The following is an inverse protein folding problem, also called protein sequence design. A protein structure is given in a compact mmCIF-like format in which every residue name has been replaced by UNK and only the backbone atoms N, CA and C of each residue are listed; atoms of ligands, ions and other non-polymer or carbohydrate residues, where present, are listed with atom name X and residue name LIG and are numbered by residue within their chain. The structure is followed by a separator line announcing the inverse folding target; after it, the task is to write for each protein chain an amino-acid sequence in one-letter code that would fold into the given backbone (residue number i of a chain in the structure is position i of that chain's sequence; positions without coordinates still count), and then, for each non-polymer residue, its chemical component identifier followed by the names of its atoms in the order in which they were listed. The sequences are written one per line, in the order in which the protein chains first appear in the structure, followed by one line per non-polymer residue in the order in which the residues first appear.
data_IF_036288083381
#
_entry.id   IF_036288083381
#
_cell.length_a   1.000
_cell.length_b   1.000
_cell.length_c   1.000
_cell.angle_alpha   90.00
_cell.angle_beta   90.00
_cell.angle_gamma   90.00
#
_symmetry.space_group_name_H-M   'P 1'
#
loop_
_entity.id
_entity.type
_entity.pdbx_description
1 polymer ?
#
# COMPACT_ATOMS: atom_id res chain seq x y z
N UNK A 1 -0.52 11.98 1.44
CA UNK A 1 -0.06 10.97 0.99
C UNK A 1 -0.22 11.37 -0.38
N UNK A 2 -0.83 12.40 -1.10
CA UNK A 2 -0.12 12.57 -2.54
C UNK A 2 -1.01 11.79 -3.55
N UNK A 3 -0.66 12.26 -4.67
CA UNK A 3 -0.95 11.71 -6.34
C UNK A 3 0.26 11.74 -6.91
N UNK A 4 -0.09 10.78 -8.36
CA UNK A 4 1.68 10.77 -9.19
C UNK A 4 0.50 10.37 -10.39
N UNK A 5 1.35 10.81 -11.20
CA UNK A 5 0.87 10.32 -12.48
C UNK A 5 0.96 9.54 -12.89
N UNK A 6 0.33 8.01 -12.89
CA UNK A 6 0.58 6.79 -13.11
C UNK A 6 0.78 6.19 -14.61
N UNK A 7 0.87 7.51 -15.27
CA UNK A 7 1.28 7.39 -16.99
C UNK A 7 3.08 7.51 -16.99
N UNK A 8 3.11 8.49 -16.14
CA UNK A 8 4.71 9.31 -16.11
C UNK A 8 5.85 8.27 -16.96
N UNK A 9 6.01 6.65 -16.32
CA UNK A 9 7.01 5.85 -16.78
C UNK A 9 6.94 5.09 -17.95
N UNK A 10 4.94 5.28 -18.60
CA UNK A 10 5.55 4.43 -20.23
C UNK A 10 6.32 5.42 -21.36
N UNK A 11 6.69 3.96 -21.50
CA UNK A 11 7.85 4.60 -22.89
C UNK A 11 6.91 4.56 -23.98
N UNK A 12 7.00 5.66 -24.50
CA UNK A 12 5.83 5.96 -25.71
C UNK A 12 6.78 6.76 -26.35
N UNK A 13 6.76 6.53 -27.77
CA UNK A 13 7.09 7.54 -28.96
C UNK A 13 6.22 8.79 -28.64
N UNK A 14 5.05 8.78 -28.16
CA UNK A 14 4.44 10.46 -28.68
C UNK A 14 3.57 10.25 -27.04
N UNK A 15 3.22 11.38 -26.46
CA UNK A 15 2.22 11.87 -25.64
C UNK A 15 1.16 11.15 -25.53
N UNK A 16 0.32 10.26 -24.63
CA UNK A 16 -0.23 9.57 -24.59
C UNK A 16 -1.42 11.05 -24.66
N UNK A 17 -2.72 10.33 -25.56
CA UNK A 17 -4.26 11.33 -25.47
C UNK A 17 -4.92 11.64 -24.08
N UNK A 18 -4.70 10.85 -23.11
CA UNK A 18 -5.14 10.40 -21.67
C UNK A 18 -4.20 10.36 -20.51
N UNK A 19 -4.63 10.59 -19.22
CA UNK A 19 -3.58 9.92 -18.21
C UNK A 19 -4.19 9.60 -17.17
N UNK A 20 -3.36 8.88 -16.30
CA UNK A 20 -4.36 8.23 -15.21
C UNK A 20 -3.31 8.93 -14.08
N UNK A 21 -3.92 10.05 -13.20
CA UNK A 21 -3.68 10.09 -11.54
C UNK A 21 -4.15 9.16 -10.94
N UNK A 22 -3.32 8.50 -10.23
CA UNK A 22 -3.58 7.94 -8.49
C UNK A 22 -2.93 8.58 -7.81
N UNK A 23 -4.07 9.08 -6.78
CA UNK A 23 -4.19 9.73 -5.28
C UNK A 23 -4.31 8.63 -4.46
N UNK A 24 -3.48 8.84 -3.07
CA UNK A 24 -3.25 8.25 -2.31
C UNK A 24 -4.24 9.29 -0.79
N UNK A 25 -4.70 8.71 -0.54
CA UNK A 25 -5.44 9.11 0.57
C UNK A 25 -5.01 8.33 2.29
N UNK A 26 -4.56 9.01 3.27
CA UNK A 26 -4.56 8.28 4.78
C UNK A 26 -5.84 8.91 5.32
N UNK A 27 -6.30 7.46 6.01
CA UNK A 27 -7.49 7.73 7.06
C UNK A 27 -7.18 7.37 8.36
N UNK A 28 -6.16 8.25 8.71
CA UNK A 28 -5.90 8.64 10.28
C UNK A 28 -5.88 8.70 11.16
N UNK A 29 -6.76 10.03 10.81
CA UNK A 29 -8.07 11.19 11.26
C UNK A 29 -8.37 10.83 12.88
N UNK A 30 -8.87 9.23 13.32
CA UNK A 30 -9.66 8.98 13.99
C UNK A 30 -9.10 7.72 14.67
N UNK A 31 -9.32 6.78 15.75
CA UNK A 31 -9.22 5.27 15.86
C UNK A 31 -9.75 4.56 14.87
N UNK A 32 -8.86 3.50 14.56
CA UNK A 32 -9.14 2.69 13.45
C UNK A 32 -10.79 1.79 13.58
N UNK A 33 -11.33 1.97 14.09
CA UNK A 33 -12.90 1.36 14.34
C UNK A 33 -13.95 2.38 14.62
N UNK A 34 -13.33 3.84 14.41
CA UNK A 34 -14.74 5.09 13.85
C UNK A 34 -14.22 5.51 12.59
N UNK A 35 -12.99 4.82 11.78
CA UNK A 35 -12.64 5.22 10.54
C UNK A 35 -13.37 4.05 9.74
N UNK A 36 -13.65 2.86 10.06
CA UNK A 36 -13.84 1.88 9.68
C UNK A 36 -15.52 1.59 9.26
N UNK A 37 -15.98 2.58 10.42
CA UNK A 37 -17.57 2.72 10.78
C UNK A 37 -18.00 3.79 9.71
N UNK A 38 -17.34 4.90 9.57
CA UNK A 38 -17.54 5.85 8.61
C UNK A 38 -17.35 5.62 7.27
N UNK A 39 -16.22 4.41 7.10
CA UNK A 39 -16.48 4.35 5.43
C UNK A 39 -16.92 3.07 4.99
N UNK A 40 -17.60 2.23 6.33
CA UNK A 40 -19.25 1.97 5.60
C UNK A 40 -20.06 2.50 5.67
N UNK A 41 -20.27 3.69 6.26
CA UNK A 41 -22.00 4.80 5.98
C UNK A 41 -21.43 5.96 4.75
N UNK A 42 -19.91 5.97 4.62
CA UNK A 42 -19.86 7.17 3.66
C UNK A 42 -20.68 6.68 2.18
N UNK A 43 -20.62 7.22 1.66
CA UNK A 43 -21.50 7.63 0.05
C UNK A 43 -20.13 8.01 -0.44
N UNK A 44 -20.30 7.42 -2.24
CA UNK A 44 -19.40 7.78 -3.14
C UNK A 44 -18.84 8.94 -3.13
N UNK A 45 -20.15 10.22 -3.35
CA UNK A 45 -19.29 11.30 -3.42
C UNK A 45 -18.20 11.58 -2.01
N UNK A 46 -18.90 11.53 -0.66
CA UNK A 46 -17.81 11.92 -0.11
C UNK A 46 -16.23 11.10 0.19
N UNK A 47 -16.47 9.77 -0.36
CA UNK A 47 -15.15 8.91 -0.57
C UNK A 47 -14.35 9.95 -1.99
N UNK A 48 -14.96 10.30 -2.89
CA UNK A 48 -14.75 10.95 -4.29
C UNK A 48 -13.87 12.32 -3.99
N UNK A 49 -14.60 13.28 -2.86
CA UNK A 49 -14.13 14.62 -2.06
C UNK A 49 -12.82 14.16 -1.24
N UNK A 50 -13.14 13.01 -0.44
CA UNK A 50 -11.98 12.92 0.27
C UNK A 50 -10.53 12.80 -0.41
N UNK A 51 -10.90 11.47 -1.52
CA UNK A 51 -9.85 11.02 -2.20
C UNK A 51 -8.89 11.94 -3.12
N UNK A 52 -9.76 13.28 -3.85
CA UNK A 52 -9.43 14.08 -4.64
C UNK A 52 -9.10 15.40 -4.17
N UNK A 53 -8.63 15.32 -2.63
CA UNK A 53 -8.25 16.57 -2.20
C UNK A 53 -6.85 17.50 -2.57
N UNK A 54 -6.09 16.52 -2.96
CA UNK A 54 -4.48 16.55 -3.01
C UNK A 54 -4.62 17.01 -4.64
N UNK A 55 -5.31 16.68 -5.38
CA UNK A 55 -5.71 16.84 -6.68
C UNK A 55 -6.22 18.11 -7.37
N UNK A 56 -7.72 18.66 -6.20
CA UNK A 56 -8.09 19.54 -6.19
C UNK A 56 -6.93 20.95 -5.37
N UNK A 57 -6.41 20.65 -4.41
CA UNK A 57 -5.23 21.76 -3.49
C UNK A 57 -4.37 22.13 -5.42
N UNK A 58 -4.35 21.10 -5.86
CA UNK A 58 -2.86 21.52 -7.12
C UNK A 58 -3.71 21.93 -8.09
N UNK A 59 -4.52 21.30 -8.85
CA UNK A 59 -5.60 21.96 -9.85
C UNK A 59 -6.99 22.80 -9.86
N UNK A 60 -7.25 22.91 -8.27
CA UNK A 60 -8.61 23.36 -8.99
C UNK A 60 -9.76 22.74 -8.53
N UNK A 61 -11.09 23.52 -8.80
CA UNK A 61 -12.63 22.71 -8.77
C UNK A 61 -12.71 22.27 -10.99
N UNK A 62 -12.01 23.33 -11.48
CA UNK A 62 -11.77 22.89 -13.01
C UNK A 62 -11.36 21.67 -13.33
N UNK A 63 -10.54 20.51 -12.11
CA UNK A 63 -10.04 19.73 -12.91
C UNK A 63 -11.12 18.97 -13.32
N UNK A 64 -12.18 18.48 -12.66
CA UNK A 64 -13.61 18.04 -13.24
C UNK A 64 -13.75 18.16 -14.33
N UNK A 65 -13.41 18.97 -15.25
CA UNK A 65 -13.90 19.01 -16.45
C UNK A 65 -13.21 18.57 -17.65
N UNK A 66 -11.66 17.60 -16.83
CA UNK A 66 -11.14 16.92 -17.82
C UNK A 66 -10.73 15.16 -16.93
N UNK A 67 -11.58 15.52 -16.25
CA UNK A 67 -11.85 13.73 -15.08
C UNK A 67 -12.74 13.13 -16.39
N UNK A 68 -12.72 12.43 -16.77
CA UNK A 68 -13.72 10.98 -17.64
C UNK A 68 -14.06 10.28 -17.02
N UNK A 69 -13.41 9.57 -15.77
CA UNK A 69 -13.43 8.43 -15.39
C UNK A 69 -12.37 8.74 -13.71
N UNK A 70 -13.73 7.84 -12.86
CA UNK A 70 -13.21 8.03 -11.38
C UNK A 70 -13.88 6.29 -11.27
N UNK A 71 -12.56 5.86 -10.45
CA UNK A 71 -12.35 4.49 -9.55
C UNK A 71 -12.05 4.50 -8.27
N UNK A 72 -12.68 4.05 -7.09
CA UNK A 72 -12.09 4.54 -6.02
C UNK A 72 -12.48 3.19 -5.53
N UNK A 73 -11.14 2.56 -4.87
CA UNK A 73 -11.21 1.53 -3.78
C UNK A 73 -10.56 2.20 -2.37
N UNK A 74 -11.14 0.84 -1.68
CA UNK A 74 -10.29 1.31 0.03
C UNK A 74 -10.18 -0.13 0.36
N UNK A 75 -8.85 0.14 0.57
CA UNK A 75 -7.46 -1.11 1.17
C UNK A 75 -7.04 -0.78 2.31
N UNK A 76 -7.32 -1.90 2.76
CA UNK A 76 -6.62 -2.31 4.51
C UNK A 76 -5.58 -2.44 4.11
N UNK A 77 -4.86 -1.59 5.67
CA UNK A 77 -3.12 -2.05 5.74
C UNK A 77 -3.01 -3.39 5.47
N UNK A 78 -1.79 -3.77 4.62
CA UNK A 78 -1.83 -5.41 4.01
C UNK A 78 -0.60 -5.43 4.17
N UNK A 79 0.46 -4.62 5.38
CA UNK A 79 1.78 -4.88 5.55
C UNK A 79 2.26 -4.52 6.96
N UNK A 80 3.01 -5.77 7.36
CA UNK A 80 3.86 -4.85 8.93
C UNK A 80 3.36 -4.04 9.25
N UNK A 81 3.45 -3.51 11.02
CA UNK A 81 3.52 -2.22 11.44
C UNK A 81 4.61 -2.63 12.47
N UNK A 82 5.71 -2.49 12.22
CA UNK A 82 6.89 -2.84 13.31
C UNK A 82 6.84 -1.24 14.39
N UNK A 83 6.74 -1.64 15.56
CA UNK A 83 7.35 -1.28 17.00
C UNK A 83 8.61 -1.05 17.06
N UNK A 84 8.86 -0.14 18.01
CA UNK A 84 10.53 -0.52 18.75
C UNK A 84 10.51 -2.14 19.64
N UNK A 85 11.92 -2.36 19.42
CA UNK A 85 11.82 -3.39 19.99
C UNK A 85 11.46 -4.98 18.70
N UNK A 86 11.25 -4.78 17.76
CA UNK A 86 10.46 -5.67 16.65
C UNK A 86 11.85 -6.86 16.36
N UNK A 87 12.89 -6.28 16.09
CA UNK A 87 13.91 -7.06 15.75
C UNK A 87 14.46 -7.90 17.00
N UNK A 88 14.37 -7.43 18.05
CA UNK A 88 14.43 -8.36 19.04
C UNK A 88 13.40 -9.38 19.79
N UNK A 89 12.38 -9.33 19.02
CA UNK A 89 11.13 -10.01 19.39
C UNK A 89 11.36 -11.43 19.17
N UNK A 90 11.26 -12.05 20.41
CA UNK A 90 11.37 -13.58 20.46
C UNK A 90 10.61 -14.53 19.53
N UNK A 91 9.11 -14.20 19.69
CA UNK A 91 8.50 -14.43 18.42
C UNK A 91 8.75 -14.87 17.38
N UNK A 92 9.25 -13.60 16.63
CA UNK A 92 9.57 -13.57 15.25
C UNK A 92 10.77 -14.34 15.28
N UNK A 93 11.88 -14.41 16.26
CA UNK A 93 13.22 -14.69 16.12
C UNK A 93 12.98 -16.15 15.73
N UNK A 94 11.88 -17.14 16.96
CA UNK A 94 11.65 -18.28 16.86
C UNK A 94 11.38 -18.80 15.19
N UNK A 95 10.50 -17.53 14.46
CA UNK A 95 10.10 -18.10 12.79
C UNK A 95 11.19 -17.52 12.52
N UNK A 96 11.68 -16.94 12.70
CA UNK A 96 13.25 -16.66 11.37
C UNK A 96 13.99 -17.85 11.60
N UNK A 97 14.48 -18.31 12.78
CA UNK A 97 15.58 -19.53 12.75
C UNK A 97 14.47 -20.82 13.00
N UNK A 98 13.54 -20.87 12.76
CA UNK A 98 12.86 -22.32 12.32
C UNK A 98 13.83 -22.99 11.24
N UNK A 99 14.10 -24.43 11.31
CA UNK A 99 14.85 -25.38 10.05
C UNK A 99 13.91 -26.44 10.25
N UNK A 100 13.08 -26.72 10.43
CA UNK A 100 12.30 -27.96 10.61
C UNK A 100 10.84 -27.76 10.31
N UNK A 101 10.30 -28.75 9.51
CA UNK A 101 9.08 -29.05 9.28
C UNK A 101 8.56 -27.67 8.48
N UNK A 102 7.19 -26.91 8.90
CA UNK A 102 6.87 -26.01 8.25
C UNK A 102 8.19 -24.47 8.60
N UNK A 103 8.44 -24.13 6.94
CA UNK A 103 9.38 -22.97 6.67
C UNK A 103 8.23 -21.95 6.36
N UNK A 104 9.05 -20.66 6.74
CA UNK A 104 8.47 -19.32 5.93
C UNK A 104 9.23 -18.24 5.63
N UNK A 105 8.40 -17.63 4.43
CA UNK A 105 9.32 -16.92 3.27
C UNK A 105 8.99 -15.42 3.08
N UNK A 106 7.80 -15.03 4.25
CA UNK A 106 6.92 -13.86 3.70
C UNK A 106 8.06 -12.95 4.48
N UNK A 107 8.00 -11.41 3.22
CA UNK A 107 8.93 -10.03 3.98
C UNK A 107 8.12 -9.28 5.25
N UNK A 108 7.21 -10.07 5.66
CA UNK A 108 6.95 -10.10 6.99
C UNK A 108 7.86 -10.25 7.90
N UNK A 109 8.44 -11.03 7.80
CA UNK A 109 10.13 -11.47 8.15
C UNK A 109 11.41 -10.30 8.71
N UNK A 110 10.80 -9.15 7.98
CA UNK A 110 11.66 -8.24 7.84
C UNK A 110 10.99 -6.87 8.47
N UNK A 111 9.70 -7.15 8.59
CA UNK A 111 8.87 -5.90 8.99
C UNK A 111 9.04 -4.74 7.82
N UNK A 112 9.35 -5.43 6.82
CA UNK A 112 9.48 -4.49 5.36
C UNK A 112 8.89 -4.99 4.04
N UNK A 113 7.91 -4.73 3.29
CA UNK A 113 7.08 -5.27 2.67
C UNK A 113 7.48 -4.91 1.35
N UNK A 114 8.87 -5.15 0.64
CA UNK A 114 9.38 -5.05 -0.15
C UNK A 114 9.63 -6.30 -1.28
N UNK A 115 10.26 -6.31 -2.66
CA UNK A 115 10.25 -7.08 -3.32
C UNK A 115 11.56 -7.95 -2.99
N UNK A 116 12.54 -7.60 -2.04
CA UNK A 116 13.77 -7.88 -1.87
C UNK A 116 14.20 -8.33 -0.42
N UNK A 117 12.79 -8.22 0.46
CA UNK A 117 13.24 -9.25 1.69
C UNK A 117 12.13 -10.42 1.32
N UNK A 118 11.09 -10.00 0.59
CA UNK A 118 9.98 -11.35 -0.09
C UNK A 118 11.18 -12.41 -0.70
N UNK A 119 11.75 -12.19 -1.37
CA UNK A 119 13.38 -12.67 -2.32
C UNK A 119 13.70 -13.18 -1.47
N UNK A 120 14.99 -12.47 0.02
CA UNK A 120 15.89 -13.11 1.15
C UNK A 120 14.89 -14.14 1.67
N UNK A 121 14.13 -13.74 2.22
CA UNK A 121 13.34 -15.08 2.67
C UNK A 121 12.43 -16.19 1.97
N UNK A 122 12.51 -15.86 0.91
CA UNK A 122 12.25 -17.19 -0.39
C UNK A 122 13.77 -17.94 -0.46
N UNK A 123 14.50 -17.30 -0.56
CA UNK A 123 15.97 -17.70 -1.09
C UNK A 123 16.46 -18.55 0.73
N UNK A 124 16.28 -17.50 1.94
CA UNK A 124 16.72 -18.44 3.05
C UNK A 124 15.72 -19.50 3.19
N UNK A 125 14.23 -20.02 3.01
CA UNK A 125 13.64 -20.90 3.28
C UNK A 125 13.95 -21.74 2.11
N UNK A 126 14.27 -21.93 0.55
CA UNK A 126 14.69 -23.22 -0.08
C UNK A 126 16.40 -23.57 0.68
N UNK A 127 16.97 -22.42 0.78
CA UNK A 127 18.11 -22.71 1.55
C UNK A 127 18.30 -24.25 2.97
N UNK A 128 17.17 -24.06 3.67
CA UNK A 128 17.32 -24.93 4.86
C UNK A 128 16.14 -25.85 4.57
N UNK A 129 15.56 -25.98 2.94
CA UNK A 129 15.43 -27.44 2.53
C UNK A 129 16.06 -27.87 2.35
N UNK A 130 16.87 -27.80 1.47
CA UNK A 130 18.09 -27.97 1.21
C UNK A 130 19.52 -28.56 2.05
N UNK A 131 19.47 -27.99 3.22
CA UNK A 131 20.35 -28.50 4.15
C UNK A 131 19.99 -30.04 4.69
#
# INVERSE_FOLDING_TARGET
MGYVVATNQLIRVARPERTIFTAYAALNHDTPQAVRRQLLDASDEELLQFAAQDLLTAYGEGFWRHVSHVDITVRGHGMSVPKPGYLSDEALLKIRNRNTGLLFAHSDLSSYSVFEEALYWGVEAARKVLA
#
